data_IF_022202970589
#
_entry.id   IF_022202970589
#
_cell.length_a   1.000
_cell.length_b   1.000
_cell.length_c   1.000
_cell.angle_alpha   90.00
_cell.angle_beta   90.00
_cell.angle_gamma   90.00
#
_symmetry.space_group_name_H-M   'P 1'
#
loop_
_entity.id
_entity.type
_entity.pdbx_description
1 polymer ?
#
# COMPACT_ATOMS: atom_id res chain seq x y z
N UNK A 1 55.03 39.42 -40.16
CA UNK A 1 54.76 37.83 -39.00
C UNK A 1 53.50 37.23 -39.10
N UNK A 2 53.65 36.15 -39.79
CA UNK A 2 52.50 35.19 -40.51
C UNK A 2 52.78 34.04 -39.10
N UNK A 3 50.68 34.13 -39.27
CA UNK A 3 50.49 33.09 -38.38
C UNK A 3 50.12 31.73 -39.18
N UNK A 4 50.35 30.58 -37.89
CA UNK A 4 50.95 29.16 -38.68
C UNK A 4 50.46 28.62 -37.86
N UNK A 5 49.51 27.83 -38.10
CA UNK A 5 48.87 26.38 -37.25
C UNK A 5 49.88 25.22 -36.94
N UNK A 6 49.79 24.94 -35.68
CA UNK A 6 50.52 23.64 -35.81
C UNK A 6 49.43 22.83 -35.23
N UNK A 7 48.71 21.79 -35.53
CA UNK A 7 48.22 20.42 -35.19
C UNK A 7 48.70 19.52 -34.41
N UNK A 8 48.46 19.23 -32.65
CA UNK A 8 49.10 17.87 -32.47
C UNK A 8 48.22 16.29 -32.55
N UNK A 9 48.46 16.09 -33.43
CA UNK A 9 47.84 15.14 -33.77
C UNK A 9 48.39 13.71 -33.15
N UNK A 10 48.11 12.55 -32.31
CA UNK A 10 48.57 11.48 -31.95
C UNK A 10 47.97 10.82 -30.54
N UNK A 11 47.16 10.06 -30.54
CA UNK A 11 47.45 8.85 -29.84
C UNK A 11 47.94 8.68 -28.39
N UNK A 12 46.61 8.61 -27.41
CA UNK A 12 46.40 6.98 -26.90
C UNK A 12 45.06 6.85 -26.69
N UNK A 13 44.22 5.92 -27.82
CA UNK A 13 43.56 4.88 -27.12
C UNK A 13 43.61 3.51 -26.14
N UNK A 14 43.97 4.15 -25.05
CA UNK A 14 44.26 2.75 -24.39
C UNK A 14 43.83 3.18 -22.79
N UNK A 15 43.00 2.03 -22.56
CA UNK A 15 42.83 2.07 -20.37
C UNK A 15 42.36 2.93 -20.12
N UNK A 16 40.72 3.06 -20.16
CA UNK A 16 40.20 3.89 -19.31
C UNK A 16 39.81 2.46 -18.31
N UNK A 17 41.04 2.52 -17.08
CA UNK A 17 40.53 1.41 -16.51
C UNK A 17 39.39 1.19 -15.74
N UNK A 18 39.05 0.37 -15.58
CA UNK A 18 37.75 0.09 -14.78
C UNK A 18 37.39 0.22 -13.73
N UNK A 19 37.72 1.27 -12.60
CA UNK A 19 38.03 1.42 -11.05
C UNK A 19 37.95 2.47 -11.17
N UNK A 20 36.62 3.53 -11.45
CA UNK A 20 35.38 4.45 -10.49
C UNK A 20 34.17 3.98 -10.46
N UNK A 21 34.06 2.57 -11.05
CA UNK A 21 32.58 2.82 -10.51
C UNK A 21 32.53 1.43 -9.25
N UNK A 22 32.98 2.09 -7.71
CA UNK A 22 32.45 1.83 -6.95
C UNK A 22 31.24 2.59 -6.17
N UNK A 23 30.16 1.66 -7.04
CA UNK A 23 28.96 1.84 -6.39
C UNK A 23 29.26 1.62 -5.04
N UNK A 24 28.65 2.62 -3.57
CA UNK A 24 28.72 2.42 -2.14
C UNK A 24 27.64 1.58 -2.44
N UNK A 25 27.57 0.07 -2.62
CA UNK A 25 26.17 -0.75 -2.15
C UNK A 25 26.62 -0.62 -0.41
N UNK A 26 25.98 0.17 0.25
CA UNK A 26 25.51 0.32 1.41
C UNK A 26 24.84 -1.43 2.00
N UNK A 27 25.65 -2.10 1.87
CA UNK A 27 24.84 -3.37 2.24
C UNK A 27 24.54 -3.26 3.96
N UNK A 28 23.15 -2.95 3.98
CA UNK A 28 22.87 -2.21 5.35
C UNK A 28 22.40 -4.18 6.11
N UNK A 29 23.13 -4.55 6.78
CA UNK A 29 22.95 -6.16 7.11
C UNK A 29 21.83 -6.18 7.85
N UNK A 30 21.21 -6.99 6.53
CA UNK A 30 19.72 -7.22 6.98
C UNK A 30 19.95 -8.45 7.91
N UNK A 31 19.51 -7.65 9.29
CA UNK A 31 19.12 -8.66 10.57
C UNK A 31 17.76 -9.61 10.09
N UNK A 32 17.97 -10.85 10.32
CA UNK A 32 17.08 -11.20 10.09
C UNK A 32 16.18 -11.83 11.08
N UNK A 33 14.74 -10.65 11.33
CA UNK A 33 13.82 -10.07 12.40
C UNK A 33 12.31 -9.71 12.26
N UNK A 34 11.47 -10.40 12.22
CA UNK A 34 10.91 -11.48 12.79
C UNK A 34 9.61 -11.92 12.19
N UNK A 35 9.29 -12.90 11.46
CA UNK A 35 7.75 -13.44 11.39
C UNK A 35 6.45 -12.59 10.57
N UNK A 36 6.38 -12.82 9.42
CA UNK A 36 5.74 -12.93 8.31
C UNK A 36 4.53 -11.40 8.20
N UNK A 37 4.82 -10.35 9.12
CA UNK A 37 3.60 -9.00 9.25
C UNK A 37 4.57 -7.96 8.38
N UNK A 38 4.05 -7.59 7.44
CA UNK A 38 4.80 -5.87 7.27
C UNK A 38 4.81 -4.97 8.02
N UNK A 39 5.90 -4.23 8.63
CA UNK A 39 6.20 -3.33 10.01
C UNK A 39 4.54 -2.39 9.24
N UNK A 40 3.45 -2.65 10.16
CA UNK A 40 2.53 -1.39 10.11
C UNK A 40 3.45 -0.55 11.90
N UNK A 41 3.01 0.29 11.72
CA UNK A 41 3.12 1.38 12.54
C UNK A 41 1.86 1.45 13.22
N UNK A 42 1.63 1.05 14.62
CA UNK A 42 0.19 1.44 15.43
C UNK A 42 -0.13 2.80 15.52
N UNK A 43 -1.13 2.90 15.71
CA UNK A 43 -1.62 4.12 16.26
C UNK A 43 -1.84 4.51 17.82
N UNK A 44 -1.28 5.22 18.22
CA UNK A 44 -1.04 5.48 19.91
C UNK A 44 -0.12 5.01 20.20
N UNK A 45 1.13 4.68 19.60
CA UNK A 45 2.56 4.30 20.08
C UNK A 45 3.46 5.30 20.04
N UNK A 46 4.05 5.84 20.65
CA UNK A 46 5.08 6.95 20.16
C UNK A 46 6.19 6.70 19.35
N UNK A 47 6.03 5.58 18.65
CA UNK A 47 6.49 5.22 16.98
C UNK A 47 5.52 6.11 16.09
N UNK A 48 4.36 5.72 16.14
CA UNK A 48 3.56 6.79 15.29
C UNK A 48 3.52 8.51 15.41
N UNK A 49 3.87 8.88 16.59
CA UNK A 49 4.15 10.08 16.38
C UNK A 49 5.66 10.62 15.51
N UNK A 50 6.56 9.59 15.49
CA UNK A 50 7.65 9.90 14.51
C UNK A 50 7.73 8.94 12.98
N UNK A 51 6.95 8.70 13.25
CA UNK A 51 6.75 8.18 11.79
C UNK A 51 6.21 8.76 10.46
N UNK A 52 7.15 8.83 9.57
CA UNK A 52 7.28 9.41 8.11
C UNK A 52 5.71 8.92 7.17
N UNK A 53 4.81 10.34 7.47
CA UNK A 53 3.36 10.02 7.21
C UNK A 53 3.05 9.58 5.17
N UNK A 54 4.17 10.19 4.85
CA UNK A 54 4.42 10.04 3.30
C UNK A 54 4.64 8.22 3.18
N UNK A 55 5.51 7.99 3.65
CA UNK A 55 6.02 6.54 3.74
C UNK A 55 5.42 5.57 4.35
N UNK A 56 5.11 5.69 5.86
CA UNK A 56 5.11 4.87 6.68
C UNK A 56 3.41 4.63 6.93
N UNK A 57 2.79 3.43 6.73
CA UNK A 57 1.61 2.77 7.25
C UNK A 57 1.15 3.05 8.78
N UNK A 58 0.33 4.40 9.05
CA UNK A 58 0.12 3.45 10.74
C UNK A 58 -1.30 3.00 10.39
N UNK A 59 -1.17 2.03 11.30
CA UNK A 59 -2.72 0.70 11.27
C UNK A 59 -3.17 1.25 12.59
N UNK A 60 -4.45 1.08 12.45
CA UNK A 60 -5.35 0.92 13.76
C UNK A 60 -5.14 -0.41 14.51
N UNK A 61 -4.85 0.20 16.16
CA UNK A 61 -4.57 -0.98 17.41
C UNK A 61 -5.35 -2.08 16.64
N UNK A 62 -6.61 -1.96 16.77
CA UNK A 62 -7.57 -3.38 16.24
C UNK A 62 -6.80 -4.20 14.92
N UNK A 63 -6.94 -3.80 14.26
CA UNK A 63 -6.82 -4.14 12.95
C UNK A 63 -5.32 -4.58 12.68
N UNK A 64 -4.34 -3.71 13.50
CA UNK A 64 -3.51 -4.71 13.76
C UNK A 64 -3.03 -6.12 13.86
N UNK A 65 -3.99 -6.28 15.18
CA UNK A 65 -4.26 -7.52 15.95
C UNK A 65 -5.23 -8.64 15.05
N UNK A 66 -5.91 -8.26 14.06
CA UNK A 66 -6.78 -8.97 12.88
C UNK A 66 -8.02 -9.25 13.59
N UNK A 67 -8.82 -8.15 14.49
CA UNK A 67 -9.67 -7.97 15.41
C UNK A 67 -11.04 -7.12 14.91
N UNK A 68 -11.88 -7.15 14.52
CA UNK A 68 -12.86 -6.83 13.69
C UNK A 68 -13.45 -5.92 14.27
N UNK A 69 -13.48 -4.42 14.00
CA UNK A 69 -13.23 -3.56 14.79
C UNK A 69 -15.11 -3.05 14.88
N UNK A 70 -15.93 -4.03 15.23
CA UNK A 70 -17.64 -3.54 15.53
C UNK A 70 -18.17 -2.28 15.96
N UNK A 71 -17.40 -1.78 17.45
CA UNK A 71 -17.85 -0.33 17.70
C UNK A 71 -17.74 0.34 16.77
N UNK A 72 -16.86 0.58 16.28
CA UNK A 72 -16.34 1.50 15.50
C UNK A 72 -17.06 1.79 13.79
N UNK A 73 -17.45 0.18 13.23
CA UNK A 73 -17.95 -0.10 12.58
C UNK A 73 -19.52 0.45 12.46
N UNK A 74 -20.14 0.01 13.98
CA UNK A 74 -21.31 0.19 13.82
C UNK A 74 -21.47 1.95 14.48
N UNK A 75 -20.74 2.70 14.74
CA UNK A 75 -20.94 4.07 14.33
C UNK A 75 -20.25 4.63 13.55
N UNK A 76 -19.65 3.77 12.39
CA UNK A 76 -19.89 4.91 11.15
C UNK A 76 -21.11 4.74 10.37
N UNK A 77 -21.87 3.25 10.57
CA UNK A 77 -23.24 2.84 10.18
C UNK A 77 -24.28 4.03 10.37
N UNK A 78 -23.96 4.59 11.79
CA UNK A 78 -25.46 5.61 12.11
C UNK A 78 -24.66 6.61 11.64
N UNK A 79 -23.82 6.85 11.30
CA UNK A 79 -23.31 8.61 11.19
C UNK A 79 -24.74 8.81 9.57
N UNK A 80 -24.52 9.78 9.21
CA UNK A 80 -25.46 10.28 7.72
C UNK A 80 -24.52 10.19 6.82
N UNK A 81 -23.01 10.11 7.09
CA UNK A 81 -22.36 9.98 5.91
C UNK A 81 -21.03 8.58 5.65
N UNK A 82 -21.66 7.37 5.68
CA UNK A 82 -20.82 6.14 6.58
C UNK A 82 -20.36 6.06 4.80
N UNK A 83 -18.48 5.34 5.55
CA UNK A 83 -18.00 5.00 4.24
C UNK A 83 -18.85 3.80 3.61
N UNK A 84 -18.68 3.42 2.71
CA UNK A 84 -18.71 2.54 1.83
C UNK A 84 -18.14 1.21 1.99
N UNK A 85 -16.58 0.92 1.94
CA UNK A 85 -15.76 0.37 2.46
C UNK A 85 -16.35 -0.49 3.62
N UNK A 86 -16.84 0.25 5.00
CA UNK A 86 -17.26 0.00 6.45
C UNK A 86 -18.75 -0.74 5.99
N UNK A 87 -19.22 0.08 4.97
CA UNK A 87 -20.69 -0.96 4.87
C UNK A 87 -20.58 -2.13 4.32
N UNK A 88 -20.01 -2.66 3.43
CA UNK A 88 -19.53 -3.59 3.14
C UNK A 88 -18.60 -4.91 3.83
N UNK A 89 -18.20 -4.35 4.60
CA UNK A 89 -16.87 -5.22 5.27
C UNK A 89 -17.80 -5.88 6.35
N UNK A 90 -18.81 -6.47 5.72
CA UNK A 90 -19.45 -7.64 7.13
C UNK A 90 -18.49 -8.56 7.38
N UNK A 91 -19.12 -9.00 9.30
CA UNK A 91 -18.07 -9.63 10.17
C UNK A 91 -18.05 -11.42 8.81
N UNK A 92 -18.90 -11.35 8.09
CA UNK A 92 -18.79 -12.77 7.18
C UNK A 92 -17.76 -12.95 6.10
N UNK A 93 -17.69 -11.17 5.31
CA UNK A 93 -16.69 -11.39 4.92
C UNK A 93 -15.36 -11.11 5.73
N UNK A 94 -15.78 -10.53 6.53
CA UNK A 94 -13.98 -10.22 7.67
C UNK A 94 -13.38 -11.44 7.81
N UNK A 95 -14.42 -12.94 8.30
CA UNK A 95 -14.23 -14.24 9.12
C UNK A 95 -13.48 -14.92 7.50
N UNK A 96 -14.19 -14.85 6.60
CA UNK A 96 -13.43 -15.39 4.95
C UNK A 96 -12.47 -14.84 4.94
N UNK A 97 -11.84 -13.48 5.01
CA UNK A 97 -10.79 -12.76 4.58
C UNK A 97 -9.98 -12.70 5.65
N UNK A 98 -10.07 -12.87 6.97
CA UNK A 98 -8.88 -11.92 7.71
C UNK A 98 -7.73 -12.39 8.12
N UNK A 99 -7.43 -13.95 7.68
CA UNK A 99 -6.00 -14.66 7.09
C UNK A 99 -5.75 -14.78 5.86
N UNK A 100 -6.68 -13.99 4.69
CA UNK A 100 -5.89 -14.03 3.13
C UNK A 100 -5.73 -12.91 3.37
N UNK A 101 -3.80 -12.80 2.67
CA UNK A 101 -3.51 -12.23 1.81
C UNK A 101 -3.47 -11.99 0.28
N UNK A 102 -3.49 -11.12 -0.42
CA UNK A 102 -3.08 -11.07 -1.93
C UNK A 102 -2.11 -11.75 -2.65
N UNK A 103 -2.50 -12.20 -3.70
CA UNK A 103 -1.59 -12.58 -4.49
C UNK A 103 -0.44 -11.67 -5.02
N UNK A 104 -0.44 -10.55 -4.90
CA UNK A 104 -0.09 -9.72 -5.47
C UNK A 104 1.52 -9.36 -4.92
N UNK A 105 2.65 -8.43 -5.40
CA UNK A 105 3.82 -8.63 -4.35
C UNK A 105 3.59 -7.90 -2.81
N UNK A 106 2.57 -6.43 -3.01
CA UNK A 106 2.21 -5.84 -1.79
C UNK A 106 1.72 -6.93 -0.74
N UNK A 107 1.51 -8.30 -1.20
CA UNK A 107 0.53 -9.01 -0.30
C UNK A 107 -0.12 -8.49 0.83
N UNK A 108 -1.40 -7.48 0.19
CA UNK A 108 -2.47 -6.77 0.98
C UNK A 108 -3.51 -7.43 1.55
N UNK A 109 -4.03 -7.22 2.56
CA UNK A 109 -4.80 -7.74 3.73
C UNK A 109 -6.07 -6.92 3.54
N UNK A 110 -6.97 -8.00 3.81
CA UNK A 110 -8.30 -6.78 4.31
C UNK A 110 -8.76 -5.74 5.51
N UNK A 111 -7.70 -5.76 6.46
CA UNK A 111 -7.27 -5.45 7.45
C UNK A 111 -6.84 -4.03 7.22
N UNK A 112 -5.87 -3.88 6.27
CA UNK A 112 -5.12 -2.76 5.83
C UNK A 112 -6.09 -2.31 4.52
N UNK A 113 -6.89 -3.01 3.70
CA UNK A 113 -8.20 -2.20 3.25
C UNK A 113 -9.16 -1.68 3.41
N UNK A 114 -9.13 -1.47 4.88
CA UNK A 114 -10.51 -0.85 5.43
C UNK A 114 -10.11 -0.14 6.45
N UNK A 115 -8.29 0.01 6.89
CA UNK A 115 -7.94 0.94 7.64
C UNK A 115 -8.16 2.05 7.70
N UNK A 116 -8.41 3.27 6.09
CA UNK A 116 -8.68 4.03 6.33
C UNK A 116 -9.85 4.59 6.65
N UNK A 117 -11.16 3.81 6.04
CA UNK A 117 -12.63 3.74 6.59
C UNK A 117 -12.54 4.06 8.17
N UNK A 118 -12.12 2.94 9.48
CA UNK A 118 -11.58 2.51 10.37
C UNK A 118 -11.39 3.80 11.19
N UNK A 119 -9.71 4.62 10.34
CA UNK A 119 -8.94 5.45 11.08
C UNK A 119 -9.80 7.05 10.91
N UNK A 120 -10.13 7.15 9.52
CA UNK A 120 -11.04 8.17 9.10
C UNK A 120 -12.53 7.84 8.66
N UNK A 121 -13.41 8.63 9.54
CA UNK A 121 -14.77 8.09 9.37
C UNK A 121 -15.19 9.28 8.25
N UNK A 122 -14.82 10.57 8.49
CA UNK A 122 -15.14 11.14 7.26
C UNK A 122 -15.12 10.68 5.69
N UNK A 123 -14.10 9.58 5.35
CA UNK A 123 -13.68 9.21 4.03
C UNK A 123 -14.99 8.92 3.32
N UNK A 124 -15.15 9.30 2.30
CA UNK A 124 -16.13 8.73 1.62
C UNK A 124 -16.07 6.89 1.37
N UNK A 125 -15.26 6.57 0.66
CA UNK A 125 -14.88 5.10 0.28
C UNK A 125 -14.47 4.44 1.18
N UNK A 126 -13.90 5.16 2.27
CA UNK A 126 -12.95 4.36 3.32
C UNK A 126 -12.56 2.86 3.28
N UNK A 127 -11.71 2.98 1.92
CA UNK A 127 -11.15 1.32 1.34
C UNK A 127 -10.13 1.61 0.27
N UNK A 128 -9.24 0.87 0.12
CA UNK A 128 -7.59 1.14 -0.89
C UNK A 128 -7.45 -0.73 -0.99
N UNK A 129 -7.78 -0.68 -2.43
CA UNK A 129 -6.64 -2.38 -2.86
C UNK A 129 -5.15 -1.60 -3.78
N UNK A 130 -4.28 -2.24 -2.95
CA UNK A 130 -2.57 -2.00 -2.83
C UNK A 130 -2.10 -2.95 -4.25
N UNK A 131 -2.70 -3.88 -4.26
CA UNK A 131 -2.26 -5.18 -5.65
C UNK A 131 -3.96 -4.92 -6.47
N UNK A 132 -3.51 -5.02 -7.70
CA UNK A 132 -4.58 -5.11 -8.95
C UNK A 132 -5.20 -6.57 -8.89
N UNK A 133 -4.65 -7.82 -7.83
CA UNK A 133 -5.26 -9.06 -7.84
C UNK A 133 -5.92 -9.09 -6.50
N UNK A 134 -5.60 -7.97 -5.31
CA UNK A 134 -6.92 -7.98 -4.56
C UNK A 134 -8.34 -7.97 -4.77
N UNK A 135 -8.12 -6.91 -5.96
CA UNK A 135 -10.14 -6.79 -6.45
C UNK A 135 -10.48 -8.16 -6.32
N UNK A 136 -9.60 -9.30 -7.09
CA UNK A 136 -10.34 -10.76 -7.58
C UNK A 136 -10.09 -11.07 -6.34
N UNK A 137 -9.34 -11.53 -5.56
CA UNK A 137 -9.02 -12.39 -4.58
C UNK A 137 -9.80 -12.35 -3.39
N UNK A 138 -10.32 -10.59 -2.85
CA UNK A 138 -10.99 -10.16 -2.17
C UNK A 138 -12.41 -9.51 -2.77
N UNK A 139 -12.80 -10.71 -3.78
CA UNK A 139 -13.72 -9.96 -4.42
C UNK A 139 -15.05 -10.28 -4.08
N UNK A 140 -16.03 -10.54 -2.91
CA UNK A 140 -16.76 -10.20 -2.23
C UNK A 140 -17.18 -8.97 -1.17
N UNK A 141 -15.81 -8.19 -1.15
CA UNK A 141 -15.81 -7.51 -0.54
C UNK A 141 -15.97 -6.02 -1.51
N UNK A 142 -14.86 -6.52 -2.34
CA UNK A 142 -14.84 -4.96 -3.56
C UNK A 142 -15.98 -4.82 -4.46
N UNK A 143 -16.22 -5.78 -5.14
CA UNK A 143 -17.58 -6.05 -5.87
C UNK A 143 -18.34 -5.42 -5.76
N UNK A 144 -19.37 -5.46 -4.43
CA UNK A 144 -20.64 -4.70 -3.86
C UNK A 144 -20.20 -3.33 -3.50
N UNK A 145 -18.69 -2.78 -2.91
CA UNK A 145 -18.68 -1.46 -2.60
C UNK A 145 -18.21 -0.91 -4.02
N UNK A 146 -17.42 -1.51 -4.92
CA UNK A 146 -17.60 -0.81 -6.74
C UNK A 146 -19.19 -0.31 -7.39
N UNK A 147 -20.03 -1.45 -7.16
CA UNK A 147 -21.45 -1.38 -7.74
C UNK A 147 -22.02 -0.10 -6.89
N UNK A 148 -21.75 -0.09 -5.55
CA UNK A 148 -22.39 0.93 -4.87
C UNK A 148 -21.98 2.04 -5.16
N UNK A 149 -20.52 2.45 -5.52
CA UNK A 149 -20.05 4.04 -6.08
C UNK A 149 -20.45 3.90 -7.45
N UNK A 150 -20.05 2.80 -8.23
CA UNK A 150 -20.92 3.28 -9.62
C UNK A 150 -22.46 2.80 -9.87
N UNK A 151 -23.13 3.37 -9.46
CA UNK A 151 -24.56 3.07 -9.80
C UNK A 151 -25.32 3.11 -11.08
N UNK A 152 -25.65 1.82 -11.74
CA UNK A 152 -25.91 1.41 -12.93
C UNK A 152 -24.84 0.94 -14.19
N UNK A 153 -23.49 0.51 -12.91
CA UNK A 153 -23.05 -0.27 -13.39
C UNK A 153 -22.28 -1.51 -12.81
N UNK A 154 -22.34 -2.58 -13.22
CA UNK A 154 -22.49 -4.06 -13.27
C UNK A 154 -21.26 -4.68 -13.66
N UNK A 155 -20.33 -5.33 -12.48
CA UNK A 155 -19.01 -5.38 -12.86
C UNK A 155 -19.03 -6.92 -13.62
N UNK A 156 -20.00 -7.86 -13.96
CA UNK A 156 -20.18 -9.02 -14.80
C UNK A 156 -20.70 -9.49 -16.29
N UNK A 157 -21.45 -7.48 -16.02
CA UNK A 157 -22.07 -7.59 -17.41
C UNK A 157 -21.68 -6.35 -18.03
N UNK A 158 -21.57 -5.35 -17.55
CA UNK A 158 -20.90 -3.86 -17.80
C UNK A 158 -19.11 -3.83 -17.66
N UNK A 159 -19.02 -3.66 -20.15
CA UNK A 159 -17.66 -3.43 -19.85
C UNK A 159 -17.28 -1.55 -20.11
N UNK A 160 -15.80 -1.24 -19.16
CA UNK A 160 -15.36 0.46 -19.16
C UNK A 160 -14.82 -0.17 -20.09
#
# INVERSE_FOLDING_TARGET
MACNVRLYMCTDFTSFTQKDLAEEEHEEVITPAKDSTMPYVVQGTPEAAKADLDFDLVMNASLAKNEYPKDIIEAAMKSERCPLGLKFCTPEVWEKYKDTKSSGPAKWTLARAINTGVCYPTSFMGCHAGDKESYDDFKDFYYPVIQAYHKGFDINTSKH
#
